data_IF_833596663168
#
_entry.id   IF_833596663168
#
_cell.length_a   1.000
_cell.length_b   1.000
_cell.length_c   1.000
_cell.angle_alpha   90.00
_cell.angle_beta   90.00
_cell.angle_gamma   90.00
#
_symmetry.space_group_name_H-M   'P 1'
#
loop_
_entity.id
_entity.type
_entity.pdbx_description
1 polymer ?
#
# COMPACT_ATOMS: atom_id res chain seq x y z
N UNK A 1 -36.70 8.12 20.67
CA UNK A 1 -35.99 8.75 19.83
C UNK A 1 -36.41 9.46 18.90
N UNK A 2 -36.06 10.17 18.70
CA UNK A 2 -36.75 11.14 17.62
C UNK A 2 -35.89 10.91 16.54
N UNK A 3 -36.52 10.61 15.22
CA UNK A 3 -36.16 10.04 14.15
C UNK A 3 -35.21 11.76 13.65
N UNK A 4 -34.31 11.34 13.05
CA UNK A 4 -33.56 12.49 12.50
C UNK A 4 -34.74 13.19 11.55
N UNK A 5 -34.74 14.72 11.67
CA UNK A 5 -35.63 15.30 10.94
C UNK A 5 -35.59 15.20 9.36
N UNK A 6 -34.74 14.67 8.51
CA UNK A 6 -33.66 14.52 7.42
C UNK A 6 -32.78 13.36 6.84
N UNK A 7 -33.34 12.69 5.84
CA UNK A 7 -32.46 11.18 5.44
C UNK A 7 -31.27 11.84 5.20
N UNK A 8 -30.16 10.81 5.53
CA UNK A 8 -28.86 10.97 5.22
C UNK A 8 -28.37 10.95 4.05
N UNK A 9 -29.13 11.12 2.73
CA UNK A 9 -29.15 11.63 1.44
C UNK A 9 -28.59 13.10 0.75
N UNK A 10 -29.73 13.66 2.14
CA UNK A 10 -29.84 15.52 1.94
C UNK A 10 -28.53 15.55 2.94
N UNK A 11 -27.70 15.12 3.60
CA UNK A 11 -26.48 15.89 3.90
C UNK A 11 -25.57 15.11 3.22
N UNK A 12 -25.47 14.02 2.22
CA UNK A 12 -24.59 13.64 1.06
C UNK A 12 -24.43 14.41 0.21
N UNK A 13 -25.64 14.46 -0.42
CA UNK A 13 -26.11 15.36 -1.73
C UNK A 13 -26.38 16.90 -1.49
N UNK A 14 -24.95 17.56 -2.02
CA UNK A 14 -24.85 18.55 -1.68
C UNK A 14 -25.72 19.26 -2.12
N UNK A 15 -26.20 19.23 -4.06
CA UNK A 15 -27.02 20.15 -4.54
C UNK A 15 -28.58 19.77 -4.47
N UNK A 16 -29.25 21.09 -3.19
CA UNK A 16 -30.72 20.74 -3.44
C UNK A 16 -31.60 20.96 -4.12
N UNK A 17 -33.01 20.85 -3.93
CA UNK A 17 -33.94 21.31 -5.03
C UNK A 17 -34.12 22.28 -5.89
N UNK A 18 -33.80 23.18 -5.48
CA UNK A 18 -33.58 24.95 -5.82
C UNK A 18 -32.21 24.65 -6.80
N UNK A 19 -31.05 24.28 -6.34
CA UNK A 19 -29.56 24.07 -6.83
C UNK A 19 -30.00 23.14 -8.08
N UNK A 20 -30.52 22.28 -8.29
CA UNK A 20 -31.04 20.98 -8.75
C UNK A 20 -32.13 21.29 -10.29
N UNK A 21 -32.81 22.38 -9.52
CA UNK A 21 -34.00 23.20 -10.87
C UNK A 21 -32.86 24.36 -11.98
N UNK A 22 -31.97 25.03 -11.03
CA UNK A 22 -30.91 26.00 -11.45
C UNK A 22 -29.97 25.02 -12.27
N UNK A 23 -29.58 23.98 -11.89
CA UNK A 23 -28.56 23.47 -13.43
C UNK A 23 -29.81 22.64 -14.42
N UNK A 24 -30.87 22.27 -13.94
CA UNK A 24 -31.26 21.32 -15.15
C UNK A 24 -31.70 22.67 -16.08
N UNK A 25 -32.10 23.90 -15.78
CA UNK A 25 -32.50 24.79 -16.61
C UNK A 25 -31.05 25.36 -17.50
N UNK A 26 -30.38 25.62 -16.64
CA UNK A 26 -28.92 26.06 -17.37
C UNK A 26 -28.47 24.66 -18.49
N UNK A 27 -28.78 23.41 -18.40
CA UNK A 27 -28.61 22.78 -19.99
C UNK A 27 -29.55 22.38 -20.74
N UNK A 28 -30.62 23.14 -20.22
CA UNK A 28 -32.21 22.92 -21.14
C UNK A 28 -32.91 21.27 -20.98
N UNK A 29 -32.78 20.53 -19.88
CA UNK A 29 -33.25 19.39 -19.24
C UNK A 29 -34.40 19.60 -18.47
N UNK A 30 -35.38 19.21 -18.77
CA UNK A 30 -36.77 19.25 -17.91
C UNK A 30 -36.59 18.49 -16.27
N UNK A 31 -36.19 17.41 -16.43
CA UNK A 31 -36.06 16.41 -15.02
C UNK A 31 -34.04 15.93 -15.13
N UNK A 32 -34.34 15.15 -13.88
CA UNK A 32 -33.73 14.58 -13.81
C UNK A 32 -33.40 13.09 -14.22
N UNK A 33 -34.49 12.55 -14.43
CA UNK A 33 -35.40 11.11 -15.58
C UNK A 33 -35.09 11.59 -16.74
N UNK A 34 -35.28 12.72 -16.89
CA UNK A 34 -34.98 13.17 -19.14
C UNK A 34 -33.44 13.09 -18.77
N UNK A 35 -32.44 13.80 -18.34
CA UNK A 35 -31.28 13.96 -18.29
C UNK A 35 -30.79 12.14 -18.04
N UNK A 36 -30.93 11.50 -17.19
CA UNK A 36 -30.51 10.13 -17.43
C UNK A 36 -30.62 9.59 -18.45
N UNK A 37 -31.96 9.57 -19.04
CA UNK A 37 -32.73 8.77 -20.28
C UNK A 37 -31.99 9.49 -21.74
N UNK A 38 -31.23 10.34 -21.35
CA UNK A 38 -30.57 10.59 -22.83
C UNK A 38 -29.10 10.72 -22.82
N UNK A 39 -28.67 10.11 -21.14
CA UNK A 39 -26.99 10.17 -20.85
C UNK A 39 -26.78 8.22 -20.78
N UNK A 40 -27.96 7.78 -20.40
CA UNK A 40 -27.56 6.22 -20.57
C UNK A 40 -28.19 5.31 -20.91
N UNK A 41 -27.78 4.80 -22.21
CA UNK A 41 -28.51 3.85 -22.91
C UNK A 41 -29.09 2.94 -22.93
N UNK A 42 -30.70 2.97 -23.03
CA UNK A 42 -32.17 2.21 -22.51
C UNK A 42 -31.72 0.17 -22.47
N UNK A 43 -30.54 0.20 -22.87
CA UNK A 43 -30.38 -1.65 -23.54
C UNK A 43 -29.29 -1.72 -21.75
N UNK A 44 -28.57 -1.20 -21.19
CA UNK A 44 -28.08 -1.18 -20.44
C UNK A 44 -28.67 -0.65 -18.54
N UNK A 45 -29.59 0.03 -18.62
CA UNK A 45 -30.55 0.36 -17.99
C UNK A 45 -31.03 -0.71 -17.08
N UNK A 46 -30.93 -0.76 -15.29
CA UNK A 46 -31.75 -1.43 -14.88
C UNK A 46 -33.44 -0.95 -15.28
N UNK A 47 -34.32 -1.86 -15.18
CA UNK A 47 -35.50 -1.76 -15.69
C UNK A 47 -36.44 -1.85 -13.79
N UNK A 48 -35.97 -2.24 -13.14
CA UNK A 48 -36.40 -2.03 -11.48
C UNK A 48 -35.49 -1.32 -10.53
N UNK A 49 -36.18 -1.38 -9.30
CA UNK A 49 -35.40 -0.51 -8.31
C UNK A 49 -34.28 -1.12 -7.71
N UNK A 50 -32.94 -0.92 -7.41
CA UNK A 50 -32.30 -2.03 -6.32
C UNK A 50 -33.04 -2.25 -5.14
N UNK A 51 -32.72 -3.97 -5.22
CA UNK A 51 -33.72 -4.42 -4.00
C UNK A 51 -32.20 -4.36 -2.93
N UNK A 52 -33.32 -3.19 -2.13
CA UNK A 52 -32.02 -2.59 -0.98
C UNK A 52 -32.98 -2.96 0.02
N UNK A 53 -32.78 -3.10 1.58
CA UNK A 53 -33.48 -2.81 2.62
C UNK A 53 -33.88 -1.34 2.59
N UNK A 54 -34.97 -0.98 3.68
CA UNK A 54 -35.05 0.94 4.17
C UNK A 54 -33.70 1.17 4.51
N UNK A 55 -33.48 2.59 4.04
CA UNK A 55 -32.92 3.41 4.15
C UNK A 55 -33.05 3.76 5.80
N UNK A 56 -31.85 3.64 6.57
CA UNK A 56 -31.39 3.72 7.76
C UNK A 56 -31.12 5.16 8.09
N UNK A 57 -31.48 5.72 8.80
CA UNK A 57 -30.89 7.34 9.36
C UNK A 57 -29.85 6.63 10.01
N UNK A 58 -28.42 8.20 9.91
CA UNK A 58 -27.50 7.83 10.68
C UNK A 58 -27.30 7.58 12.34
N UNK A 59 -28.51 7.48 13.18
CA UNK A 59 -28.28 7.38 14.21
C UNK A 59 -28.56 5.18 14.23
N UNK A 60 -29.61 4.86 13.59
CA UNK A 60 -30.13 3.80 13.27
C UNK A 60 -28.98 2.87 12.36
N UNK A 61 -27.96 2.99 11.30
CA UNK A 61 -26.83 2.86 10.97
C UNK A 61 -25.93 2.48 11.93
N UNK A 62 -25.43 3.20 12.57
CA UNK A 62 -24.49 3.50 13.85
C UNK A 62 -24.84 2.73 15.01
N UNK A 63 -26.13 2.59 15.32
CA UNK A 63 -27.06 1.71 16.22
C UNK A 63 -26.19 0.00 15.82
N UNK A 64 -27.03 -0.17 14.22
CA UNK A 64 -26.97 -1.65 13.87
C UNK A 64 -25.70 -1.77 13.86
N UNK A 65 -24.35 -1.27 13.47
CA UNK A 65 -23.01 -0.97 13.00
C UNK A 65 -22.35 -1.90 14.76
N UNK A 66 -22.76 -0.80 15.56
CA UNK A 66 -22.26 -1.30 17.16
C UNK A 66 -22.97 -2.81 17.51
N UNK A 67 -24.04 -3.21 17.23
CA UNK A 67 -24.89 -4.66 17.33
C UNK A 67 -23.51 -5.52 16.47
N UNK A 68 -23.61 -5.12 15.40
CA UNK A 68 -22.21 -6.69 14.86
C UNK A 68 -21.25 -6.28 15.49
N UNK A 69 -20.76 -5.55 15.44
CA UNK A 69 -19.21 -5.07 16.66
C UNK A 69 -19.11 -5.61 17.62
N UNK A 70 -20.79 -5.77 18.64
CA UNK A 70 -20.32 -6.17 19.37
C UNK A 70 -20.16 -7.77 19.39
N UNK A 71 -20.51 -8.47 18.79
CA UNK A 71 -20.07 -9.59 17.92
C UNK A 71 -18.75 -10.07 18.34
N UNK A 72 -17.73 -9.49 18.13
CA UNK A 72 -16.22 -9.58 18.14
C UNK A 72 -16.38 -10.20 19.48
N UNK A 73 -15.22 -10.75 19.76
CA UNK A 73 -14.44 -11.34 20.71
C UNK A 73 -12.68 -10.71 20.49
N UNK A 74 -12.63 -9.43 21.42
CA UNK A 74 -11.17 -8.82 21.31
C UNK A 74 -10.33 -9.81 22.17
N UNK A 75 -9.43 -10.35 22.17
CA UNK A 75 -8.23 -11.45 22.15
C UNK A 75 -6.60 -10.41 22.68
N UNK A 76 -6.13 -10.73 23.50
CA UNK A 76 -4.90 -10.45 23.25
C UNK A 76 -3.99 -11.57 22.46
N UNK A 77 -4.33 -11.77 21.30
CA UNK A 77 -3.59 -12.04 20.01
C UNK A 77 -1.93 -12.21 20.49
N UNK A 78 -1.06 -13.37 20.62
CA UNK A 78 0.61 -13.36 20.54
C UNK A 78 0.40 -14.17 19.07
N UNK A 79 -0.03 -14.11 18.05
CA UNK A 79 -0.14 -15.35 17.00
C UNK A 79 1.01 -14.58 15.90
N UNK A 80 1.43 -13.66 15.48
CA UNK A 80 2.81 -13.00 15.02
C UNK A 80 2.13 -13.20 13.60
N UNK A 81 3.24 -13.96 12.65
CA UNK A 81 2.23 -14.15 11.33
C UNK A 81 2.19 -12.66 11.01
N UNK A 82 2.93 -11.77 10.82
CA UNK A 82 3.12 -9.96 10.70
C UNK A 82 2.54 -9.40 11.24
N UNK A 83 1.43 -9.48 11.71
CA UNK A 83 0.31 -9.04 12.48
C UNK A 83 1.19 -8.71 14.59
N UNK A 84 0.91 -7.30 14.74
CA UNK A 84 1.47 -7.17 16.43
C UNK A 84 0.34 -6.46 17.24
N UNK A 85 -0.11 -6.82 18.44
CA UNK A 85 -0.14 -5.67 19.25
C UNK A 85 0.74 -4.46 19.28
N UNK A 86 -0.10 -3.21 19.24
CA UNK A 86 0.15 -1.96 19.17
C UNK A 86 -0.69 -0.78 20.24
N UNK A 87 0.38 -0.50 20.76
CA UNK A 87 -0.38 1.00 21.54
C UNK A 87 -0.35 2.05 20.29
N UNK A 88 -1.39 2.35 20.12
CA UNK A 88 -1.63 3.39 19.56
C UNK A 88 -1.13 4.82 19.81
N UNK A 89 -0.67 5.64 19.51
CA UNK A 89 -0.44 7.06 20.61
C UNK A 89 -1.85 7.58 20.08
N UNK A 90 -2.61 8.10 21.08
CA UNK A 90 -3.90 8.97 21.24
C UNK A 90 -3.83 10.13 20.27
N UNK A 91 -2.69 10.57 20.70
CA UNK A 91 -2.57 12.25 19.54
C UNK A 91 -2.42 12.29 18.41
N UNK A 92 -1.80 10.90 17.73
CA UNK A 92 -1.87 10.33 16.45
C UNK A 92 -3.38 10.23 15.50
N UNK A 93 -3.79 8.78 16.58
CA UNK A 93 -5.60 8.51 16.28
C UNK A 93 -6.56 9.76 16.26
N UNK A 94 -6.45 10.92 17.08
CA UNK A 94 -7.09 11.80 17.40
C UNK A 94 -6.99 12.77 16.25
N UNK A 95 -5.84 12.85 16.15
CA UNK A 95 -5.93 14.42 15.48
C UNK A 95 -5.03 14.21 13.88
N UNK A 96 -4.83 12.69 13.27
CA UNK A 96 -4.39 12.28 11.98
C UNK A 96 -5.36 11.67 11.82
N UNK A 97 -5.57 10.46 12.35
CA UNK A 97 -6.67 9.17 11.85
C UNK A 97 -8.08 9.83 11.95
N UNK A 98 -8.13 10.38 12.76
CA UNK A 98 -9.84 11.13 13.07
C UNK A 98 -10.24 12.36 12.27
N UNK A 99 -9.03 13.13 11.65
CA UNK A 99 -9.23 14.35 10.95
C UNK A 99 -9.51 14.32 9.81
N UNK A 100 -10.46 14.68 9.20
CA UNK A 100 -11.03 14.87 7.61
C UNK A 100 -9.53 15.49 6.93
N UNK A 101 -8.97 16.70 7.29
CA UNK A 101 -7.94 17.64 7.12
C UNK A 101 -6.89 16.42 6.36
N UNK A 102 -6.91 15.07 6.96
CA UNK A 102 -5.66 14.40 6.41
C UNK A 102 -6.27 12.86 5.73
N UNK A 103 -7.37 12.89 5.77
CA UNK A 103 -8.12 11.70 4.92
C UNK A 103 -8.63 12.24 3.96
N UNK A 104 -9.03 13.39 3.82
CA UNK A 104 -10.19 13.82 3.13
C UNK A 104 -9.57 13.64 1.39
N UNK A 105 -8.06 14.26 1.31
CA UNK A 105 -6.98 14.52 0.02
C UNK A 105 -6.61 13.18 -0.56
N UNK A 106 -6.58 13.83 -1.43
CA UNK A 106 -6.06 12.37 -2.45
C UNK A 106 -4.67 12.51 -3.05
N UNK A 107 -4.16 11.55 -3.71
CA UNK A 107 -2.49 11.37 -4.06
C UNK A 107 -1.91 13.21 -4.89
N UNK A 108 -0.93 13.60 -3.46
CA UNK A 108 -0.63 15.19 -4.09
C UNK A 108 -0.22 14.95 -5.53
N UNK A 109 -0.74 15.14 -6.36
CA UNK A 109 -0.41 15.28 -8.16
C UNK A 109 -0.59 16.90 -8.08
N UNK A 110 -1.12 17.65 -7.43
CA UNK A 110 -0.85 19.54 -6.91
C UNK A 110 0.22 19.43 -5.62
N UNK A 111 1.65 19.36 -5.83
CA UNK A 111 2.17 19.85 -4.68
C UNK A 111 2.26 20.78 -4.13
N UNK A 112 2.39 21.96 -4.59
CA UNK A 112 2.05 23.40 -3.97
C UNK A 112 0.99 23.38 -3.07
N UNK A 113 -0.09 22.75 -3.20
CA UNK A 113 -0.88 22.77 -1.99
C UNK A 113 -1.03 21.36 -1.58
N UNK A 114 0.41 20.94 -0.94
CA UNK A 114 -0.03 18.91 -0.70
C UNK A 114 1.53 18.99 0.16
N UNK A 115 2.54 20.19 0.05
CA UNK A 115 3.43 20.02 0.86
C UNK A 115 3.33 19.19 2.33
N UNK A 116 2.60 19.61 2.97
CA UNK A 116 2.08 18.65 4.76
C UNK A 116 2.17 17.27 4.43
N UNK A 117 1.52 16.37 3.81
CA UNK A 117 1.44 14.67 3.51
C UNK A 117 2.81 14.44 2.66
N UNK A 118 3.60 15.54 1.61
CA UNK A 118 4.40 15.39 0.90
C UNK A 118 5.99 15.06 1.75
N UNK A 119 6.00 15.94 3.44
CA UNK A 119 6.91 15.81 3.74
C UNK A 119 6.64 14.61 4.66
N UNK A 120 5.62 14.54 5.25
CA UNK A 120 5.34 13.22 6.23
C UNK A 120 5.91 12.33 5.46
N UNK A 121 5.39 11.91 3.80
CA UNK A 121 5.75 11.03 3.42
C UNK A 121 7.02 10.65 3.09
N UNK A 122 8.11 11.75 3.03
CA UNK A 122 9.47 12.16 2.68
C UNK A 122 10.14 11.48 3.89
N UNK A 123 9.43 11.75 5.50
CA UNK A 123 10.05 11.55 6.44
C UNK A 123 9.78 9.62 6.75
N UNK A 124 8.78 9.22 6.35
CA UNK A 124 8.58 8.23 6.36
C UNK A 124 9.29 7.31 5.70
N UNK A 125 10.02 7.50 3.98
CA UNK A 125 10.87 7.26 3.34
C UNK A 125 11.92 7.13 4.04
N UNK A 126 12.65 8.26 4.95
CA UNK A 126 13.73 8.61 5.66
C UNK A 126 13.87 7.66 6.87
N UNK A 127 13.17 7.40 7.34
CA UNK A 127 12.78 6.46 8.45
C UNK A 127 12.78 4.94 8.00
N UNK A 128 12.78 4.26 6.98
CA UNK A 128 12.46 3.54 6.14
C UNK A 128 14.43 3.23 5.58
N UNK A 129 15.29 4.60 5.20
CA UNK A 129 16.31 4.26 4.47
C UNK A 129 17.06 4.01 5.83
N UNK A 130 16.51 4.80 6.84
CA UNK A 130 17.76 4.60 8.50
C UNK A 130 17.44 3.26 8.81
N UNK A 131 16.28 2.55 9.04
CA UNK A 131 16.41 1.14 9.36
C UNK A 131 16.70 -0.21 8.23
N UNK A 132 16.89 0.64 6.86
CA UNK A 132 17.09 -0.71 6.22
C UNK A 132 18.40 -0.41 5.48
N UNK A 133 19.45 0.97 6.24
CA UNK A 133 20.41 1.23 6.08
C UNK A 133 20.37 1.31 3.54
N UNK A 134 19.74 0.91 3.42
CA UNK A 134 19.18 1.58 1.82
C UNK A 134 19.24 2.70 1.62
N UNK A 135 19.64 3.35 0.33
CA UNK A 135 19.77 4.57 -0.20
C UNK A 135 18.31 5.39 -0.31
N UNK A 136 17.16 4.34 -0.95
CA UNK A 136 15.77 4.88 -1.42
C UNK A 136 15.01 3.93 -1.12
N UNK A 137 13.89 4.45 -0.53
CA UNK A 137 12.34 3.81 -0.18
C UNK A 137 11.21 4.33 -0.88
N UNK A 138 10.27 3.83 -1.22
CA UNK A 138 9.24 3.89 -2.05
C UNK A 138 8.11 4.87 -0.74
N UNK A 139 7.02 5.68 -0.99
CA UNK A 139 5.93 6.12 -0.50
C UNK A 139 5.08 5.36 0.08
N UNK A 140 5.60 4.11 0.13
CA UNK A 140 4.61 2.61 0.44
C UNK A 140 3.95 1.94 -0.67
N UNK A 141 4.10 0.61 0.18
CA UNK A 141 2.83 -0.95 -0.82
C UNK A 141 1.80 -0.83 0.09
N UNK A 142 0.93 -2.02 -0.42
CA UNK A 142 -0.57 -2.48 -0.01
C UNK A 142 -0.14 -3.11 1.19
N UNK A 143 0.89 -4.32 1.35
CA UNK A 143 0.65 -5.01 2.61
C UNK A 143 2.44 -5.72 2.47
N UNK A 144 2.96 -5.90 3.53
CA UNK A 144 4.09 -7.37 2.85
C UNK A 144 4.31 -8.38 1.72
N UNK A 145 2.68 -8.94 1.78
CA UNK A 145 2.98 -10.15 0.70
C UNK A 145 2.97 -9.58 -0.75
N UNK A 146 2.39 -8.42 -0.84
CA UNK A 146 2.62 -7.69 -2.37
C UNK A 146 4.04 -7.19 -2.18
N UNK A 147 4.36 -6.75 -1.01
CA UNK A 147 5.97 -5.81 -1.50
C UNK A 147 6.92 -6.92 -1.59
N UNK A 148 6.78 -8.23 -1.26
CA UNK A 148 7.46 -9.18 -1.34
C UNK A 148 7.35 -9.76 -2.94
N UNK A 149 5.97 -9.44 -3.33
CA UNK A 149 6.22 -9.92 -5.00
C UNK A 149 6.28 -9.08 -5.83
N UNK A 150 6.09 -7.61 -5.57
CA UNK A 150 7.04 -6.46 -6.38
C UNK A 150 8.65 -6.41 -5.68
N UNK A 151 9.38 -6.82 -4.90
CA UNK A 151 10.96 -7.53 -4.53
C UNK A 151 11.27 -8.20 -5.50
N UNK A 152 10.39 -9.27 -6.00
CA UNK A 152 10.45 -10.40 -6.77
C UNK A 152 10.31 -9.75 -8.38
N UNK A 153 9.49 -8.84 -8.50
CA UNK A 153 9.07 -8.54 -9.76
C UNK A 153 10.49 -7.46 -10.09
N UNK A 154 11.15 -6.58 -9.29
CA UNK A 154 12.53 -5.53 -9.43
C UNK A 154 13.37 -6.69 -9.81
N UNK A 155 13.69 -7.85 -9.34
CA UNK A 155 14.49 -8.78 -9.71
C UNK A 155 14.41 -8.81 -11.28
N UNK A 156 13.27 -9.59 -11.34
CA UNK A 156 12.68 -10.38 -12.76
C UNK A 156 12.88 -8.98 -13.47
N UNK A 157 12.80 -7.57 -13.27
CA UNK A 157 13.33 -6.73 -14.60
C UNK A 157 14.40 -6.53 -14.57
N UNK A 158 15.27 -6.13 -13.31
CA UNK A 158 16.79 -6.43 -13.37
C UNK A 158 17.68 -7.42 -14.08
N UNK A 159 17.27 -8.21 -14.67
CA UNK A 159 17.68 -9.60 -15.20
C UNK A 159 16.99 -9.69 -16.43
N UNK A 160 15.95 -8.52 -16.63
CA UNK A 160 15.08 -8.55 -18.02
C UNK A 160 14.27 -9.26 -18.33
N UNK A 161 14.05 -10.20 -17.29
CA UNK A 161 13.14 -11.43 -17.38
C UNK A 161 13.43 -12.49 -17.67
N UNK A 162 14.97 -12.72 -17.72
CA UNK A 162 15.83 -14.11 -18.32
C UNK A 162 15.54 -14.99 -17.41
N UNK A 163 15.63 -15.02 -15.98
CA UNK A 163 15.94 -15.72 -14.71
C UNK A 163 14.71 -15.88 -14.61
N UNK A 164 14.25 -17.47 -13.86
CA UNK A 164 12.75 -18.00 -13.82
C UNK A 164 12.90 -18.54 -11.90
N UNK A 165 14.16 -18.41 -11.51
CA UNK A 165 13.63 -18.77 -10.33
C UNK A 165 13.94 -18.00 -9.18
N UNK A 166 13.36 -18.11 -7.67
CA UNK A 166 13.14 -17.64 -6.44
C UNK A 166 13.90 -18.21 -5.56
N UNK A 167 14.92 -17.95 -4.94
CA UNK A 167 15.49 -18.93 -3.76
C UNK A 167 14.80 -18.16 -2.21
N UNK A 168 14.67 -19.16 -1.03
CA UNK A 168 14.64 -18.28 0.17
C UNK A 168 16.20 -19.10 1.42
N UNK A 169 16.18 -17.95 2.30
CA UNK A 169 16.68 -18.32 3.26
C UNK A 169 15.61 -18.09 4.38
N UNK A 170 15.62 -18.76 5.20
CA UNK A 170 14.37 -18.54 5.90
C UNK A 170 13.61 -19.19 5.75
N UNK A 171 12.25 -19.01 6.38
CA UNK A 171 10.91 -19.21 6.19
C UNK A 171 9.96 -18.24 6.50
N UNK A 172 9.14 -17.90 5.40
CA UNK A 172 8.48 -16.31 4.77
C UNK A 172 7.03 -16.95 5.91
N UNK A 173 6.63 -15.76 6.07
CA UNK A 173 5.09 -15.99 6.47
C UNK A 173 3.89 -17.07 5.26
N UNK A 174 3.53 -17.75 5.88
CA UNK A 174 2.53 -18.51 4.80
C UNK A 174 1.74 -17.67 3.76
N UNK A 175 1.02 -16.29 4.24
CA UNK A 175 0.00 -15.47 3.27
C UNK A 175 0.88 -14.69 2.36
N UNK A 176 2.47 -14.90 3.11
CA UNK A 176 3.21 -13.70 2.20
C UNK A 176 3.96 -15.23 0.88
N UNK A 177 4.53 -16.21 0.95
CA UNK A 177 4.62 -17.27 0.22
C UNK A 177 3.41 -17.14 -0.92
N UNK A 178 2.28 -17.31 -0.16
CA UNK A 178 0.80 -17.35 -1.10
C UNK A 178 0.23 -16.52 -1.70
N UNK A 179 0.78 -15.12 -1.66
CA UNK A 179 0.58 -14.37 -3.03
C UNK A 179 1.40 -14.32 -3.73
N UNK A 180 3.44 -14.36 -3.61
CA UNK A 180 4.04 -14.61 -4.01
C UNK A 180 4.15 -15.54 -5.11
N UNK A 181 3.37 -16.76 -4.97
CA UNK A 181 3.30 -18.26 -5.97
C UNK A 181 2.76 -17.43 -6.57
N UNK A 182 1.06 -16.65 -5.97
CA UNK A 182 0.36 -16.80 -7.18
C UNK A 182 0.49 -15.41 -8.19
N UNK A 183 1.09 -14.26 -7.68
CA UNK A 183 2.12 -13.49 -8.34
C UNK A 183 3.49 -14.23 -9.52
N UNK A 184 3.73 -15.24 -9.28
CA UNK A 184 4.98 -15.80 -9.54
C UNK A 184 4.30 -16.71 -10.88
N UNK A 185 3.50 -17.66 -10.59
CA UNK A 185 2.53 -18.35 -11.95
C UNK A 185 2.24 -17.77 -12.96
N UNK A 186 1.37 -17.17 -12.94
CA UNK A 186 1.19 -16.54 -14.51
C UNK A 186 2.45 -15.88 -14.83
N UNK A 187 3.83 -15.72 -14.92
CA UNK A 187 5.09 -15.25 -14.75
C UNK A 187 5.97 -16.86 -15.44
N UNK A 188 5.37 -17.74 -15.04
CA UNK A 188 6.39 -19.09 -15.46
C UNK A 188 7.03 -18.94 -14.10
N UNK A 189 7.36 -18.21 -12.96
CA UNK A 189 8.93 -18.29 -12.34
C UNK A 189 8.66 -18.93 -11.12
N UNK A 190 9.50 -19.77 -10.66
CA UNK A 190 9.47 -21.17 -9.43
C UNK A 190 10.06 -20.59 -8.01
N UNK A 191 9.41 -20.63 -7.26
CA UNK A 191 9.82 -20.75 -5.85
C UNK A 191 10.62 -21.74 -5.10
N UNK A 192 11.92 -21.73 -5.42
CA UNK A 192 13.15 -23.25 -5.67
C UNK A 192 13.41 -22.99 -3.97
N UNK A 193 13.03 -23.15 -3.15
CA UNK A 193 13.14 -23.45 -1.93
C UNK A 193 14.98 -22.88 -1.77
N UNK A 194 15.94 -23.43 -1.08
CA UNK A 194 17.32 -23.00 -1.00
C UNK A 194 18.47 -23.08 -2.19
N UNK A 195 17.80 -23.91 -3.09
CA UNK A 195 18.40 -23.92 -4.67
C UNK A 195 19.39 -22.16 -5.11
N UNK A 196 20.00 -22.14 -5.23
CA UNK A 196 21.00 -20.39 -5.61
C UNK A 196 21.71 -21.36 -6.96
N UNK A 197 21.53 -21.17 -8.29
CA UNK A 197 21.93 -20.92 -9.48
C UNK A 197 22.06 -20.07 -10.62
N UNK A 198 22.49 -19.81 -11.52
CA UNK A 198 22.51 -19.02 -12.66
C UNK A 198 21.52 -18.54 -12.88
N UNK A 199 20.27 -19.48 -12.99
CA UNK A 199 18.77 -18.89 -12.98
C UNK A 199 18.14 -18.26 -12.07
N UNK A 200 18.44 -18.27 -10.69
CA UNK A 200 17.83 -17.51 -9.87
C UNK A 200 17.94 -16.02 -10.35
N UNK A 201 16.99 -15.16 -9.73
CA UNK A 201 16.70 -13.81 -10.16
C UNK A 201 16.77 -13.49 -8.48
N UNK A 202 16.22 -13.75 -7.72
CA UNK A 202 16.60 -13.33 -6.25
C UNK A 202 16.51 -14.60 -5.14
N UNK A 203 17.44 -14.16 -3.83
CA UNK A 203 17.09 -14.81 -2.84
C UNK A 203 16.02 -13.98 -1.62
N UNK A 204 15.08 -14.51 -1.45
CA UNK A 204 14.56 -13.98 -0.31
C UNK A 204 15.05 -14.22 1.41
N UNK A 205 15.23 -13.06 2.04
CA UNK A 205 15.97 -13.53 3.35
C UNK A 205 14.82 -12.90 4.61
N UNK A 206 14.06 -14.22 5.42
CA UNK A 206 13.54 -13.63 6.49
C UNK A 206 14.12 -13.24 7.79
N UNK A 207 13.77 -11.90 7.75
CA UNK A 207 14.38 -11.35 9.06
C UNK A 207 13.51 -10.32 10.30
N UNK A 208 12.98 -11.55 10.94
CA UNK A 208 13.29 -12.99 11.45
C UNK A 208 11.82 -13.95 10.15
N UNK A 209 12.55 -14.86 10.46
CA UNK A 209 11.20 -15.54 10.00
C UNK A 209 10.42 -16.21 10.71
N UNK A 210 9.15 -16.77 9.95
CA UNK A 210 7.90 -16.93 10.80
C UNK A 210 7.87 -18.05 11.91
N UNK A 211 8.98 -18.41 12.37
CA UNK A 211 9.15 -18.94 13.43
C UNK A 211 10.06 -18.11 15.17
N UNK A 212 10.38 -16.74 14.15
CA UNK A 212 10.91 -15.82 14.96
C UNK A 212 13.10 -15.87 14.87
N UNK A 213 13.06 -16.75 14.25
CA UNK A 213 14.55 -16.90 13.71
C UNK A 213 15.44 -15.87 12.75
N UNK A 214 16.22 -15.29 13.59
CA UNK A 214 17.66 -14.77 12.81
C UNK A 214 18.51 -15.63 12.16
N UNK A 215 18.35 -16.32 10.73
CA UNK A 215 19.10 -17.02 10.77
C UNK A 215 20.80 -16.77 10.38
N UNK A 216 21.51 -18.03 10.29
CA UNK A 216 23.10 -16.95 9.77
C UNK A 216 22.67 -17.67 8.08
N UNK A 217 22.93 -16.21 7.62
CA UNK A 217 22.42 -16.40 5.97
C UNK A 217 23.76 -16.47 5.24
N UNK A 218 24.92 -16.06 5.63
CA UNK A 218 25.90 -15.15 5.07
C UNK A 218 26.24 -16.29 3.81
N UNK A 219 26.49 -17.73 3.59
CA UNK A 219 27.08 -18.40 2.74
C UNK A 219 25.92 -18.20 2.03
N UNK A 220 24.85 -18.30 2.36
CA UNK A 220 23.27 -17.87 1.07
C UNK A 220 23.38 -16.72 0.42
N UNK A 221 23.55 -15.89 0.88
CA UNK A 221 24.11 -13.92 0.66
C UNK A 221 25.08 -13.93 -0.66
N UNK A 222 26.24 -14.64 0.28
CA UNK A 222 27.42 -14.74 -0.51
C UNK A 222 27.01 -15.52 -2.02
N UNK A 223 26.61 -16.95 -2.18
CA UNK A 223 26.36 -17.35 -3.02
C UNK A 223 25.35 -16.70 -4.02
N UNK A 224 24.54 -16.06 -3.24
CA UNK A 224 23.73 -15.15 -4.48
C UNK A 224 24.78 -14.03 -5.00
N UNK A 225 25.37 -13.41 -4.19
CA UNK A 225 26.14 -12.37 -4.91
C UNK A 225 26.78 -12.97 -6.27
N UNK A 226 27.51 -14.28 -5.97
CA UNK A 226 28.30 -14.43 -6.20
C UNK A 226 27.50 -14.72 -8.15
N UNK A 227 26.34 -15.71 -7.99
CA UNK A 227 25.89 -15.89 -9.51
C UNK A 227 24.87 -14.53 -9.99
N UNK A 228 24.73 -13.48 -8.99
CA UNK A 228 24.52 -12.35 -9.52
C UNK A 228 22.77 -11.94 -8.96
N UNK A 229 22.04 -12.96 -8.29
CA UNK A 229 21.47 -13.18 -7.89
C UNK A 229 20.78 -11.67 -7.30
N UNK A 230 19.84 -11.65 -6.74
CA UNK A 230 19.74 -10.13 -6.02
C UNK A 230 19.14 -10.60 -5.04
N UNK A 231 19.53 -9.87 -3.47
CA UNK A 231 19.27 -10.03 -1.92
C UNK A 231 18.20 -9.55 -1.83
N UNK A 232 16.93 -9.97 -1.48
CA UNK A 232 15.58 -9.04 -0.60
C UNK A 232 15.69 -9.77 0.17
N UNK A 233 15.71 -8.71 1.18
CA UNK A 233 15.25 -9.10 2.71
C UNK A 233 13.94 -8.55 3.76
N UNK A 234 13.01 -9.89 3.81
CA UNK A 234 11.43 -9.33 4.50
C UNK A 234 12.06 -9.21 6.31
N UNK A 235 11.87 -7.81 6.21
CA UNK A 235 12.00 -7.32 7.96
C UNK A 235 11.30 -7.05 8.41
N UNK A 236 11.25 -7.04 9.83
CA UNK A 236 10.46 -6.26 10.72
C UNK A 236 10.74 -4.97 11.03
N UNK A 237 10.25 -3.97 11.07
CA UNK A 237 11.17 -2.87 11.19
C UNK A 237 11.23 -2.33 12.45
N UNK A 238 10.69 -2.86 13.83
CA UNK A 238 10.98 -2.83 14.76
C UNK A 238 12.14 -3.52 15.24
N UNK A 239 12.16 -5.12 14.83
CA UNK A 239 13.33 -6.03 14.88
C UNK A 239 14.80 -5.09 14.34
N UNK A 240 14.47 -4.65 13.31
CA UNK A 240 15.61 -3.27 12.96
C UNK A 240 16.48 -2.63 13.74
N UNK A 241 15.68 -2.43 14.68
CA UNK A 241 16.26 -1.32 15.95
C UNK A 241 17.15 -2.04 16.60
N UNK A 242 17.01 -2.98 16.87
CA UNK A 242 17.93 -4.21 17.79
C UNK A 242 19.21 -4.62 16.87
N UNK A 243 18.91 -5.19 15.42
CA UNK A 243 19.89 -5.82 14.44
C UNK A 243 20.49 -5.48 13.57
N UNK A 244 21.73 -5.38 13.39
CA UNK A 244 22.48 -4.76 12.02
C UNK A 244 21.30 -4.32 10.61
N UNK A 245 21.58 -3.15 10.09
CA UNK A 245 20.85 -2.83 9.12
C UNK A 245 20.70 -3.84 7.75
N UNK A 246 19.92 -4.52 7.16
CA UNK A 246 19.42 -5.09 5.78
C UNK A 246 20.63 -4.87 4.85
N UNK A 247 21.46 -3.77 4.60
CA UNK A 247 21.98 -3.23 3.83
C UNK A 247 23.57 -3.67 4.48
N UNK A 248 23.87 -3.56 5.32
CA UNK A 248 24.94 -3.79 6.01
C UNK A 248 25.08 -5.44 5.90
N UNK A 249 23.84 -6.17 6.09
CA UNK A 249 23.97 -7.58 5.97
C UNK A 249 24.19 -8.09 4.39
N UNK A 250 24.37 -7.51 3.43
CA UNK A 250 24.16 -7.79 1.91
C UNK A 250 23.03 -7.44 1.45
N UNK A 251 21.86 -6.81 1.85
CA UNK A 251 20.32 -6.90 0.94
C UNK A 251 20.94 -5.78 0.08
N UNK A 252 19.93 -6.29 -1.30
CA UNK A 252 20.19 -5.05 -2.70
C UNK A 252 18.33 -4.24 -2.38
N UNK A 253 17.23 -5.14 -1.73
CA UNK A 253 15.62 -4.74 -1.33
C UNK A 253 15.64 -5.29 0.13
N UNK A 254 14.95 -4.47 0.57
CA UNK A 254 14.51 -4.74 2.04
C UNK A 254 12.95 -4.18 2.01
N UNK A 255 11.99 -5.10 2.38
CA UNK A 255 10.42 -5.14 2.37
C UNK A 255 9.98 -5.18 3.82
N UNK A 256 9.00 -5.03 4.48
CA UNK A 256 8.19 -4.93 5.44
C UNK A 256 6.74 -4.66 5.75
N UNK A 257 5.95 -4.79 6.87
CA UNK A 257 5.08 -4.19 7.15
C UNK A 257 5.54 -3.15 8.41
N UNK A 258 5.02 -1.99 8.06
CA UNK A 258 5.30 -0.30 9.16
C UNK A 258 3.88 -0.67 10.33
N UNK A 259 2.72 -1.96 10.08
CA UNK A 259 2.04 -2.11 11.10
C UNK A 259 2.19 -1.81 12.48
N UNK A 260 3.57 -2.13 13.01
CA UNK A 260 3.79 -1.89 14.42
C UNK A 260 4.06 -1.20 15.33
N UNK A 261 4.33 0.17 13.88
CA UNK A 261 4.99 1.46 14.15
C UNK A 261 3.81 2.28 14.32
N UNK A 262 2.71 1.59 15.13
CA UNK A 262 1.53 1.95 16.23
C UNK A 262 0.58 2.61 15.09
N UNK A 263 -0.21 1.50 14.17
CA UNK A 263 -0.98 1.37 13.46
C UNK A 263 -1.92 0.07 13.91
N UNK A 264 -3.27 0.18 13.99
CA UNK A 264 -4.13 -0.95 14.77
C UNK A 264 -3.73 -1.61 13.49
N UNK A 265 -3.98 -3.17 14.54
CA UNK A 265 -4.24 -4.87 13.55
C UNK A 265 -5.44 -4.57 12.46
N UNK A 266 -6.46 -3.89 12.90
CA UNK A 266 -7.54 -3.63 11.50
C UNK A 266 -8.24 -4.88 11.27
N UNK A 267 -8.08 -6.37 11.70
CA UNK A 267 -8.38 -7.13 11.18
C UNK A 267 -7.83 -7.75 10.32
N UNK A 268 -6.75 -7.28 9.92
CA UNK A 268 -5.91 -7.47 8.64
C UNK A 268 -5.14 -5.85 8.07
N UNK A 269 -6.17 -4.89 7.85
CA UNK A 269 -5.46 -3.48 7.16
C UNK A 269 -6.30 -2.21 7.65
N UNK A 270 -6.07 -1.06 7.36
CA UNK A 270 -5.19 -0.71 6.37
C UNK A 270 -3.60 -0.68 7.33
N UNK A 271 -2.55 -1.23 6.03
CA UNK A 271 -1.19 -1.34 6.92
C UNK A 271 -0.01 -0.77 5.38
N UNK A 272 0.77 0.21 5.91
CA UNK A 272 1.78 0.78 4.88
C UNK A 272 2.80 -0.65 4.80
N UNK A 273 2.98 -1.14 3.71
CA UNK A 273 4.33 -1.71 3.37
C UNK A 273 5.46 -1.00 2.91
N UNK A 274 6.52 -1.02 3.46
CA UNK A 274 7.58 -0.45 2.47
C UNK A 274 8.45 -1.43 2.11
N UNK A 275 9.15 -0.61 0.69
CA UNK A 275 10.08 -1.01 0.01
C UNK A 275 11.10 0.21 -0.33
N UNK A 276 12.47 -0.51 0.25
CA UNK A 276 14.03 -0.12 -0.19
C UNK A 276 14.76 -0.41 -0.74
N UNK A 277 15.50 0.00 -1.60
CA UNK A 277 16.37 -0.76 -2.82
C UNK A 277 17.95 0.49 -3.17
N UNK A 278 19.04 -0.33 -3.26
CA UNK A 278 20.16 0.20 -3.72
C UNK A 278 19.74 0.74 -5.11
N UNK A 279 21.14 1.98 -4.88
CA UNK A 279 20.60 2.74 -6.43
C UNK A 279 20.91 2.48 -7.38
N UNK A 280 21.51 1.33 -7.60
CA UNK A 280 21.44 0.65 -9.15
C UNK A 280 19.86 0.48 -9.55
N UNK A 281 18.75 -0.25 -8.27
CA UNK A 281 17.40 -0.45 -8.81
C UNK A 281 16.48 0.59 -8.26
N UNK A 282 16.71 2.04 -8.55
CA UNK A 282 15.67 2.80 -8.35
C UNK A 282 14.55 3.50 -9.27
N UNK A 283 15.14 2.73 -10.50
CA UNK A 283 14.58 2.64 -11.76
C UNK A 283 13.44 1.72 -11.97
N UNK A 284 13.68 1.04 -10.99
CA UNK A 284 12.51 -0.51 -11.36
C UNK A 284 11.72 -0.22 -10.05
N UNK A 285 12.02 0.71 -9.09
CA UNK A 285 11.06 0.73 -8.14
C UNK A 285 9.41 0.82 -7.94
N UNK A 286 8.98 0.05 -7.74
CA UNK A 286 7.68 0.30 -7.67
C UNK A 286 6.63 1.40 -7.21
N UNK A 287 5.70 1.75 -7.32
CA UNK A 287 4.85 2.89 -6.79
C UNK A 287 5.62 4.42 -6.62
N UNK A 288 4.71 5.17 -5.66
CA UNK A 288 5.78 6.73 -5.94
C UNK A 288 6.44 6.48 -4.67
N UNK A 289 7.51 7.20 -5.27
CA UNK A 289 8.69 8.11 -4.29
C UNK A 289 8.76 9.97 -4.41
N UNK A 290 8.86 10.41 -3.40
CA UNK A 290 8.77 11.95 -2.60
C UNK A 290 10.28 11.55 -2.84
N UNK A 291 10.50 12.89 -3.71
CA UNK A 291 11.53 13.50 -4.10
C UNK A 291 11.54 15.46 -3.07
N UNK A 292 13.08 15.91 -2.58
CA UNK A 292 12.98 17.31 -2.03
C UNK A 292 13.78 17.90 -3.92
N UNK A 293 13.05 19.16 -4.28
CA UNK A 293 13.16 19.97 -5.20
C UNK A 293 13.45 21.58 -5.00
N UNK A 294 13.27 22.17 -6.21
CA UNK A 294 13.49 23.63 -5.57
C UNK A 294 12.02 24.45 -6.14
N UNK A 295 11.22 25.21 -5.59
CA UNK A 295 10.56 25.94 -6.48
C UNK A 295 11.36 27.06 -7.62
N UNK A 296 9.83 27.90 -7.88
CA UNK A 296 10.38 29.18 -8.96
C UNK A 296 11.08 29.80 -8.14
N UNK A 297 11.17 30.24 -6.87
CA UNK A 297 12.13 31.03 -5.81
C UNK A 297 13.39 30.64 -5.30
N UNK A 298 13.69 29.31 -5.56
CA UNK A 298 14.62 28.99 -5.33
C UNK A 298 14.32 27.97 -3.95
N UNK A 299 13.56 28.24 -2.92
CA UNK A 299 13.35 27.37 -2.11
C UNK A 299 12.66 26.02 -1.56
N UNK A 300 13.39 24.97 -0.89
CA UNK A 300 13.42 23.41 -0.64
C UNK A 300 11.60 23.52 -1.00
N UNK A 301 11.62 22.42 -1.45
CA UNK A 301 10.05 21.72 -1.45
C UNK A 301 10.04 20.11 -1.84
N UNK A 302 8.83 19.48 -1.32
CA UNK A 302 8.58 18.12 -2.18
C UNK A 302 7.94 18.35 -3.25
N UNK A 303 8.26 16.84 -3.95
CA UNK A 303 6.89 16.37 -4.88
C UNK A 303 7.47 15.08 -5.19
N UNK A 304 6.23 14.50 -5.47
CA UNK A 304 6.47 12.84 -6.76
C UNK A 304 7.47 13.05 -7.44
N UNK A 305 8.41 12.22 -7.66
CA UNK A 305 9.71 12.13 -8.20
C UNK A 305 9.86 10.69 -9.10
N UNK A 306 10.27 10.89 -10.41
CA UNK A 306 10.28 9.75 -11.11
C UNK A 306 8.95 8.95 -11.54
N UNK A 307 8.08 9.82 -11.79
CA UNK A 307 6.70 9.48 -12.04
C UNK A 307 6.75 8.61 -13.32
N UNK A 308 7.45 8.28 -14.25
CA UNK A 308 7.63 7.83 -15.60
C UNK A 308 7.87 6.77 -15.39
N UNK A 309 7.95 6.24 -14.16
CA UNK A 309 7.38 4.56 -13.65
C UNK A 309 6.13 4.12 -13.41
N UNK A 310 5.92 4.93 -13.44
CA UNK A 310 3.81 4.45 -12.83
C UNK A 310 2.61 4.42 -13.34
N UNK A 311 1.89 3.95 -13.57
CA UNK A 311 0.80 3.32 -14.69
C UNK A 311 0.27 3.97 -15.42
N UNK A 312 -0.13 5.63 -14.85
CA UNK A 312 -0.55 6.78 -15.69
C UNK A 312 0.31 7.33 -16.78
N UNK A 313 1.82 7.10 -16.53
CA UNK A 313 2.42 7.04 -17.86
C UNK A 313 2.64 6.32 -18.53
N UNK A 314 3.18 5.11 -17.82
CA UNK A 314 3.80 3.82 -18.85
C UNK A 314 3.35 2.67 -18.83
N UNK A 315 1.77 2.69 -18.10
CA UNK A 315 1.01 1.75 -18.64
C UNK A 315 1.38 0.49 -18.42
N UNK A 316 1.11 -0.45 -19.47
CA UNK A 316 2.05 -1.79 -19.37
C UNK A 316 3.25 -1.97 -19.16
N UNK A 317 4.27 -0.86 -19.45
CA UNK A 317 5.95 -0.45 -19.35
C UNK A 317 6.08 -0.06 -17.67
N UNK A 318 4.96 0.12 -17.11
CA UNK A 318 5.27 0.68 -15.83
C UNK A 318 6.08 -0.56 -14.97
N UNK A 319 6.50 0.04 -14.06
CA UNK A 319 6.75 -0.96 -12.58
C UNK A 319 6.36 -1.87 -12.06
N UNK A 320 4.62 -1.13 -12.03
CA UNK A 320 3.89 -1.80 -11.39
C UNK A 320 3.08 -1.22 -11.66
N UNK A 321 1.66 -2.02 -11.52
CA UNK A 321 0.12 -1.53 -11.81
C UNK A 321 -0.72 -0.90 -10.50
N UNK A 322 0.65 -0.52 -9.32
CA UNK A 322 -0.35 0.17 -8.30
C UNK A 322 -0.25 1.31 -8.25
N UNK A 323 -1.41 1.93 -7.76
CA UNK A 323 -1.54 3.46 -7.96
C UNK A 323 -2.54 4.03 -6.44
N UNK A 324 -3.21 3.58 -5.82
CA UNK A 324 -4.22 5.02 -4.75
C UNK A 324 -3.47 5.35 -3.82
#
# INVERSE_FOLDING_TARGET
MTAAPYPFSARHIGPGLNDTRAMLAAIGVPSIETLISQSVPKSIRLDRPLALPAPASEAEALAELSAVMAGNTVLKSFIGAGYHGVHVPPVIQRNLFENPAWYTAYTPYQAEISQGRLEMLFNFQTLVTELTGLPVASASLLDEATAVAEAVGIALRHHRDKRTKVALAGTPHPQTLDVVRTRAEPLGIEIDGETIDDNTAALLVSWPDTFGVYGDHKAAIDKAHATGALVVFIADPLGLTLTDAPAKLGADIAVGPMQRFGVPMGFGGPHAAYCAVSDRLTRLMPGRLVGQSTDSKGRPGYRLALQTREQHIRRDKATSNICT
#
